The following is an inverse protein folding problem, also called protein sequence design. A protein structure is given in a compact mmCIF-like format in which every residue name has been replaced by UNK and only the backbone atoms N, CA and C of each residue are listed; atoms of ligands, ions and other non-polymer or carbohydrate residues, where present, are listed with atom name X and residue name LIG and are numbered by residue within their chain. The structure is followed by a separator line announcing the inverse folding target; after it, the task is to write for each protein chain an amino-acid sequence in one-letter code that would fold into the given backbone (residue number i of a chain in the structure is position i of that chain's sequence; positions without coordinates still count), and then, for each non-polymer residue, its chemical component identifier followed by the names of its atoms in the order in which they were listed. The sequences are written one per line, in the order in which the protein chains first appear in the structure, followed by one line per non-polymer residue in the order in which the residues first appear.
data_IF_498577960329
#
_entry.id   IF_498577960329
#
_cell.length_a   1.000
_cell.length_b   1.000
_cell.length_c   1.000
_cell.angle_alpha   90.00
_cell.angle_beta   90.00
_cell.angle_gamma   90.00
#
_symmetry.space_group_name_H-M   'P 1'
#
loop_
_entity.id
_entity.type
_entity.pdbx_description
1 polymer ?
#
# COMPACT_ATOMS: atom_id res chain seq x y z
N UNK A 1 36.28 -9.47 -5.99
CA UNK A 1 35.05 -8.92 -5.68
C UNK A 1 34.06 -8.91 -6.91
N UNK A 2 32.89 -9.39 -6.36
CA UNK A 2 31.74 -9.63 -7.11
C UNK A 2 31.14 -7.80 -7.31
N UNK A 3 31.38 -6.91 -8.62
CA UNK A 3 31.19 -6.20 -8.28
C UNK A 3 29.63 -6.04 -7.47
N UNK A 4 28.51 -5.02 -7.34
CA UNK A 4 27.24 -4.44 -7.16
C UNK A 4 26.58 -5.48 -8.32
N UNK A 5 25.62 -5.88 -8.09
CA UNK A 5 24.62 -6.53 -9.42
C UNK A 5 23.71 -4.88 -9.95
N UNK A 6 23.69 -5.13 -11.02
CA UNK A 6 23.36 -3.93 -12.10
C UNK A 6 21.62 -3.79 -11.60
N UNK A 7 21.16 -3.33 -11.66
CA UNK A 7 19.41 -2.62 -11.89
C UNK A 7 18.40 -3.51 -12.58
N UNK A 8 18.30 -4.40 -12.51
CA UNK A 8 17.28 -5.18 -13.57
C UNK A 8 15.91 -4.82 -13.46
N UNK A 9 15.42 -4.35 -14.70
CA UNK A 9 14.50 -3.93 -15.54
C UNK A 9 13.52 -5.04 -15.26
N UNK A 10 12.40 -5.30 -14.65
CA UNK A 10 11.47 -6.90 -14.39
C UNK A 10 10.05 -6.03 -15.30
N UNK A 11 9.44 -6.75 -15.88
CA UNK A 11 8.31 -7.11 -16.78
C UNK A 11 7.49 -6.59 -15.77
N UNK A 12 6.44 -5.60 -15.72
CA UNK A 12 5.14 -5.50 -14.86
C UNK A 12 5.89 -4.90 -13.63
N UNK A 13 6.91 -4.18 -13.05
CA UNK A 13 7.78 -3.27 -11.77
C UNK A 13 8.17 -2.77 -12.43
N UNK A 14 7.76 -1.38 -11.44
CA UNK A 14 7.90 -0.16 -11.47
C UNK A 14 9.61 0.43 -10.63
N UNK A 15 10.08 -0.72 -9.90
CA UNK A 15 11.22 -0.43 -9.00
C UNK A 15 12.22 -1.70 -9.75
N UNK A 16 13.33 -1.00 -9.97
CA UNK A 16 14.45 -1.80 -10.56
C UNK A 16 14.92 -2.07 -9.39
N UNK A 17 15.29 -2.07 -7.98
CA UNK A 17 15.67 -2.32 -7.03
C UNK A 17 15.07 -2.41 -5.39
N UNK A 18 15.12 -3.57 -4.76
CA UNK A 18 15.30 -3.64 -3.06
C UNK A 18 15.50 -3.54 -2.60
N UNK A 19 15.90 -1.84 -2.64
CA UNK A 19 16.58 -0.46 -1.44
C UNK A 19 16.10 -1.36 0.23
N UNK A 20 17.01 -1.08 0.65
CA UNK A 20 16.59 -1.48 2.49
C UNK A 20 15.73 -0.36 2.82
N UNK A 21 15.23 -0.57 3.73
CA UNK A 21 14.03 0.37 4.36
C UNK A 21 14.82 1.17 5.44
N UNK A 22 14.58 2.73 5.37
CA UNK A 22 15.12 3.73 6.04
C UNK A 22 15.24 3.44 7.58
N UNK A 23 14.41 2.61 8.17
CA UNK A 23 14.40 2.21 9.48
C UNK A 23 15.33 0.68 10.14
N UNK A 24 15.31 0.08 8.97
CA UNK A 24 16.09 -1.31 8.74
C UNK A 24 17.57 -1.22 9.77
N UNK A 25 18.29 -1.61 10.40
CA UNK A 25 19.33 -1.74 11.14
C UNK A 25 20.28 -2.43 10.51
N UNK A 26 19.81 -3.58 9.61
CA UNK A 26 20.67 -4.83 9.13
C UNK A 26 20.37 -4.75 7.93
N UNK A 27 21.81 -4.20 6.84
CA UNK A 27 21.93 -4.38 5.75
C UNK A 27 21.83 -6.04 5.07
N UNK A 28 21.57 -6.14 3.89
CA UNK A 28 21.27 -7.11 3.18
C UNK A 28 21.66 -7.52 1.48
N UNK A 29 22.23 -7.91 1.04
CA UNK A 29 23.39 -7.63 -0.36
C UNK A 29 22.71 -9.27 -0.63
N UNK A 30 22.05 -9.09 -1.90
CA UNK A 30 22.40 -10.07 -2.83
C UNK A 30 23.98 -11.05 -3.31
N UNK A 31 24.64 -11.76 -2.70
CA UNK A 31 25.94 -12.17 -3.40
C UNK A 31 25.57 -13.63 -4.27
N UNK A 32 26.46 -13.76 -5.49
CA UNK A 32 26.51 -15.13 -5.84
C UNK A 32 27.20 -16.39 -4.93
N UNK A 33 26.48 -17.47 -4.11
CA UNK A 33 27.24 -17.77 -3.95
C UNK A 33 27.62 -19.24 -4.60
N UNK A 34 27.44 -19.29 -5.41
CA UNK A 34 27.61 -20.30 -6.50
C UNK A 34 27.44 -21.98 -6.41
N UNK A 35 25.44 -21.45 -5.88
CA UNK A 35 24.40 -22.52 -6.15
C UNK A 35 23.72 -21.69 -7.17
N UNK A 36 23.24 -23.02 -8.11
CA UNK A 36 22.26 -23.05 -8.94
C UNK A 36 20.72 -22.50 -8.80
N UNK A 37 19.86 -21.33 -9.00
CA UNK A 37 18.69 -21.41 -8.34
C UNK A 37 17.65 -22.41 -9.33
N UNK A 38 16.64 -22.61 -8.58
CA UNK A 38 15.69 -23.70 -9.08
C UNK A 38 14.91 -23.08 -9.75
N UNK A 39 14.40 -23.72 -11.01
CA UNK A 39 13.23 -23.15 -11.60
C UNK A 39 12.32 -21.97 -11.56
N UNK A 40 11.88 -22.54 -10.11
CA UNK A 40 10.82 -21.86 -9.58
C UNK A 40 10.87 -20.43 -8.91
N UNK A 41 12.73 -20.02 -8.52
CA UNK A 41 13.09 -19.00 -8.56
C UNK A 41 13.35 -18.00 -9.64
N UNK A 42 13.15 -18.40 -10.79
CA UNK A 42 13.29 -18.14 -11.97
C UNK A 42 11.95 -17.53 -12.55
N UNK A 43 10.61 -17.78 -11.49
CA UNK A 43 9.26 -16.88 -12.00
C UNK A 43 9.22 -16.15 -11.16
N UNK A 44 8.79 -14.27 -12.61
CA UNK A 44 9.31 -13.51 -11.83
C UNK A 44 8.25 -12.99 -10.14
N UNK A 45 8.82 -12.50 -9.55
CA UNK A 45 7.95 -12.00 -8.40
C UNK A 45 6.73 -11.61 -8.37
N UNK A 46 6.07 -12.42 -7.29
CA UNK A 46 4.47 -12.63 -7.27
C UNK A 46 4.04 -11.42 -6.68
N UNK A 47 3.18 -10.72 -6.27
CA UNK A 47 2.37 -10.34 -5.58
C UNK A 47 2.09 -10.80 -4.54
N UNK A 48 2.11 -10.27 -3.47
CA UNK A 48 1.35 -10.90 -2.23
C UNK A 48 0.32 -9.82 -1.16
N UNK A 49 -0.49 -10.53 -1.23
CA UNK A 49 -1.58 -9.45 -0.46
C UNK A 49 -2.04 -10.10 0.68
N UNK A 50 -1.95 -9.60 1.43
CA UNK A 50 -1.94 -10.04 2.81
C UNK A 50 -3.19 -9.28 3.84
N UNK A 51 -3.89 -9.90 4.48
CA UNK A 51 -4.65 -9.63 5.29
C UNK A 51 -4.39 -8.78 6.34
N UNK A 52 -4.84 -7.38 6.78
CA UNK A 52 -4.74 -6.51 7.65
C UNK A 52 -5.91 -6.37 8.14
N UNK A 53 -6.13 -6.07 10.08
CA UNK A 53 -6.69 -5.85 10.31
C UNK A 53 -6.27 -4.68 10.81
N UNK A 54 -7.10 -3.54 10.68
CA UNK A 54 -6.48 -2.38 11.41
C UNK A 54 -7.23 -2.10 12.35
N UNK A 55 -6.54 -1.15 13.14
CA UNK A 55 -7.13 -0.51 13.96
C UNK A 55 -7.99 0.77 14.19
N UNK A 56 -7.55 1.69 13.11
CA UNK A 56 -8.59 2.73 12.66
C UNK A 56 -8.48 2.40 11.21
N UNK A 57 -9.29 3.51 10.45
CA UNK A 57 -9.55 3.75 9.08
C UNK A 57 -9.34 4.84 8.39
N UNK A 58 -9.71 6.11 9.25
CA UNK A 58 -9.21 7.55 8.87
C UNK A 58 -8.28 7.48 9.11
N UNK A 59 -7.34 8.30 8.50
CA UNK A 59 -5.94 9.12 8.46
C UNK A 59 -6.37 10.65 8.65
N UNK A 60 -6.09 11.60 9.80
CA UNK A 60 -5.85 12.83 9.26
C UNK A 60 -4.50 13.41 9.08
N UNK A 61 -4.89 15.29 8.72
CA UNK A 61 -4.09 15.73 8.84
C UNK A 61 -4.01 16.93 8.62
N UNK A 62 -3.14 18.28 9.04
CA UNK A 62 -3.43 19.13 9.26
C UNK A 62 -2.44 20.44 8.26
N UNK A 63 -1.98 19.83 6.70
CA UNK A 63 -0.82 20.34 6.12
C UNK A 63 -1.60 21.29 5.52
N UNK A 64 -1.41 22.41 5.39
CA UNK A 64 -1.76 23.79 4.92
C UNK A 64 -1.67 23.34 3.27
N UNK A 65 -1.01 22.49 2.76
CA UNK A 65 -0.48 22.31 1.41
C UNK A 65 -1.28 21.52 0.58
N UNK A 66 -2.59 20.97 1.21
CA UNK A 66 -3.13 19.59 0.62
C UNK A 66 -5.09 20.17 0.89
N UNK A 67 -5.60 19.75 -0.45
CA UNK A 67 -7.43 20.31 -0.08
C UNK A 67 -8.17 19.46 0.77
N UNK A 68 -7.56 18.64 1.66
CA UNK A 68 -8.41 17.63 2.79
C UNK A 68 -7.92 17.38 3.62
N UNK A 69 -8.43 17.04 4.75
CA UNK A 69 -8.01 16.70 6.15
C UNK A 69 -8.14 15.45 6.42
N UNK A 70 -9.22 14.43 5.78
CA UNK A 70 -9.23 12.98 6.05
C UNK A 70 -9.18 12.33 4.66
N UNK A 71 -8.17 11.35 4.96
CA UNK A 71 -7.94 10.48 3.95
C UNK A 71 -8.32 8.99 4.31
N UNK A 72 -8.99 7.89 2.98
CA UNK A 72 -8.62 6.91 3.44
C UNK A 72 -8.33 5.84 2.39
N UNK A 73 -7.33 5.06 3.11
CA UNK A 73 -6.59 4.06 1.74
C UNK A 73 -7.23 2.11 2.63
N UNK A 74 -8.02 1.68 1.49
CA UNK A 74 -8.27 -0.05 1.75
C UNK A 74 -7.57 -0.75 2.10
N UNK A 75 -5.75 -0.22 1.15
CA UNK A 75 -4.68 -1.14 1.26
C UNK A 75 -3.41 -0.28 1.48
N UNK A 76 -2.55 -1.09 1.49
CA UNK A 76 -1.09 -0.60 1.91
C UNK A 76 -0.37 -1.42 0.84
N UNK A 77 0.43 -0.30 0.21
CA UNK A 77 1.43 -0.40 -0.88
C UNK A 77 0.20 -0.27 -2.29
N UNK A 78 1.11 -0.57 -3.52
CA UNK A 78 0.01 -0.45 -4.78
C UNK A 78 0.75 -1.41 -5.86
N UNK A 79 0.23 -2.19 -6.50
CA UNK A 79 0.23 -2.72 -7.83
C UNK A 79 0.35 -2.62 -8.73
N UNK A 80 0.27 -1.24 -9.40
CA UNK A 80 0.62 -0.16 -10.51
C UNK A 80 2.25 0.03 -10.10
N UNK A 81 2.46 -0.02 -9.01
CA UNK A 81 4.17 -0.01 -9.08
C UNK A 81 4.73 1.21 -9.65
N UNK A 82 4.44 2.68 -9.64
CA UNK A 82 4.79 3.68 -10.02
C UNK A 82 5.75 4.36 -9.54
N UNK A 83 6.78 4.17 -10.09
CA UNK A 83 8.45 4.63 -9.79
C UNK A 83 8.55 5.54 -8.84
N UNK A 84 7.77 6.88 -9.49
CA UNK A 84 7.49 8.48 -8.67
C UNK A 84 6.77 8.38 -7.79
N UNK A 85 6.19 7.31 -7.20
CA UNK A 85 4.68 7.55 -6.43
C UNK A 85 5.23 7.64 -4.74
N UNK A 86 4.89 8.70 -4.23
CA UNK A 86 4.83 9.07 -3.26
C UNK A 86 4.68 8.57 -2.08
N UNK A 87 4.46 7.77 -2.04
CA UNK A 87 3.76 6.33 -0.90
C UNK A 87 4.75 5.30 -0.70
N UNK A 88 5.54 5.58 -1.40
CA UNK A 88 6.77 4.05 -2.10
C UNK A 88 7.54 3.97 -0.18
N UNK A 89 8.12 5.32 0.18
CA UNK A 89 8.76 5.45 1.83
C UNK A 89 7.78 4.36 2.85
N UNK A 90 6.32 4.74 2.84
CA UNK A 90 5.59 4.10 3.75
C UNK A 90 5.86 2.44 4.07
N UNK A 91 6.47 1.91 3.37
CA UNK A 91 6.71 0.49 3.68
C UNK A 91 7.85 -0.02 4.51
N UNK A 92 8.63 0.94 4.35
CA UNK A 92 10.03 1.69 5.06
C UNK A 92 9.48 1.28 6.59
N UNK A 93 8.17 1.62 7.12
CA UNK A 93 7.54 1.97 8.18
C UNK A 93 6.93 0.48 8.95
N UNK A 94 7.00 -0.93 8.10
CA UNK A 94 6.62 -1.80 7.77
C UNK A 94 7.79 -2.96 7.80
N UNK A 95 9.37 -2.12 8.05
CA UNK A 95 10.25 -3.31 7.97
C UNK A 95 10.68 -3.37 6.34
N UNK A 96 10.05 -2.83 5.76
CA UNK A 96 10.18 -3.57 3.71
C UNK A 96 10.55 -2.34 3.24
N UNK A 97 11.21 -2.94 1.97
CA UNK A 97 11.86 -1.91 0.83
C UNK A 97 11.01 -0.87 0.15
N UNK A 98 10.76 0.49 -0.01
CA UNK A 98 10.31 1.22 -0.52
C UNK A 98 10.42 0.97 -2.29
N UNK A 99 11.07 -0.21 -2.46
CA UNK A 99 11.38 -0.49 -3.71
C UNK A 99 10.50 -1.61 -4.48
N UNK A 100 10.77 -2.72 -4.65
CA UNK A 100 9.92 -3.49 -5.36
C UNK A 100 8.73 -4.30 -4.44
N UNK A 101 9.48 -4.36 -3.08
CA UNK A 101 8.11 -4.24 -1.53
C UNK A 101 7.01 -3.65 -2.00
N UNK A 102 7.09 -2.94 -1.83
CA UNK A 102 6.26 -1.59 -1.96
C UNK A 102 5.05 -2.51 -3.11
N UNK A 103 4.98 -2.62 -4.18
CA UNK A 103 4.49 -3.06 -5.31
C UNK A 103 4.30 -3.94 -5.47
N UNK A 104 4.97 -5.35 -4.40
CA UNK A 104 4.87 -6.95 -4.65
C UNK A 104 4.42 -7.00 -3.10
N UNK A 105 4.45 -6.62 -1.96
CA UNK A 105 3.96 -6.94 -0.97
C UNK A 105 2.81 -6.10 -0.05
N UNK A 106 1.61 -6.39 -0.48
CA UNK A 106 0.78 -5.86 -0.04
C UNK A 106 -0.30 -6.24 1.10
N UNK A 107 -0.89 -4.72 1.79
CA UNK A 107 -1.51 -4.99 3.21
C UNK A 107 -3.15 -4.99 2.72
N UNK A 108 -4.32 -5.44 2.93
CA UNK A 108 -4.99 -5.17 2.20
C UNK A 108 -6.29 -4.96 3.89
N UNK A 109 -6.95 -3.93 4.22
CA UNK A 109 -7.41 -3.52 5.52
C UNK A 109 -8.72 -4.13 5.50
N UNK A 110 -9.13 -5.93 5.91
CA UNK A 110 -10.35 -6.28 5.56
C UNK A 110 -11.39 -6.16 6.44
N UNK A 111 -11.12 -5.32 7.56
CA UNK A 111 -12.03 -4.61 8.32
C UNK A 111 -12.17 -3.44 8.46
N UNK A 112 -11.99 -2.66 6.83
CA UNK A 112 -12.36 -1.40 6.63
C UNK A 112 -13.46 -0.53 6.63
N UNK A 113 -14.68 -1.68 6.41
CA UNK A 113 -16.28 -1.05 6.17
C UNK A 113 -16.28 -0.93 7.49
N UNK A 114 -15.98 -1.99 8.81
CA UNK A 114 -16.26 -2.19 9.81
C UNK A 114 -15.93 -0.93 10.97
N UNK A 115 -14.74 -0.65 10.10
CA UNK A 115 -14.59 0.51 11.00
C UNK A 115 -14.66 1.60 10.61
N UNK A 116 -15.21 1.72 9.64
CA UNK A 116 -15.63 3.22 9.25
C UNK A 116 -17.28 3.06 9.60
N UNK A 117 -17.49 2.40 9.27
CA UNK A 117 -19.10 2.38 10.24
C UNK A 117 -18.63 3.13 11.85
N UNK A 118 -18.26 2.27 12.61
CA UNK A 118 -17.93 2.57 14.13
C UNK A 118 -17.23 4.11 14.14
N UNK A 119 -16.89 4.45 13.09
CA UNK A 119 -16.28 5.93 13.05
C UNK A 119 -17.09 6.66 13.11
N UNK A 120 -17.85 6.56 11.66
CA UNK A 120 -18.92 7.42 11.80
C UNK A 120 -20.25 7.54 12.30
N UNK A 121 -20.40 6.37 13.65
CA UNK A 121 -20.96 6.29 14.56
C UNK A 121 -20.55 6.63 15.52
N UNK A 122 -19.49 7.75 16.08
CA UNK A 122 -19.37 8.13 17.20
C UNK A 122 -20.15 9.36 17.86
N UNK A 123 -20.68 9.62 18.83
CA UNK A 123 -21.35 10.60 19.09
C UNK A 123 -20.08 12.11 18.90
N UNK A 124 -20.45 12.67 18.54
CA UNK A 124 -20.11 13.85 18.13
C UNK A 124 -19.20 14.12 17.35
N UNK A 125 -19.13 12.62 15.90
CA UNK A 125 -18.74 12.87 14.75
C UNK A 125 -19.14 13.86 13.94
N UNK A 126 -18.07 14.85 13.37
CA UNK A 126 -18.78 16.07 12.50
C UNK A 126 -18.06 15.44 10.67
N UNK A 127 -19.03 15.61 10.09
CA UNK A 127 -18.85 15.04 8.71
C UNK A 127 -17.77 16.23 8.03
N UNK A 128 -17.04 15.08 7.02
CA UNK A 128 -15.97 16.19 6.53
C UNK A 128 -15.52 15.60 5.32
N UNK A 129 -15.51 15.77 4.09
CA UNK A 129 -15.08 15.12 2.62
C UNK A 129 -14.23 14.00 3.08
N UNK A 130 -13.90 12.81 2.65
CA UNK A 130 -13.05 12.09 2.87
C UNK A 130 -12.37 11.36 1.53
N UNK A 131 -10.85 11.91 1.13
CA UNK A 131 -10.56 11.70 0.26
C UNK A 131 -9.71 9.85 0.35
N UNK A 132 -10.45 9.31 -0.76
CA UNK A 132 -10.09 7.93 -0.61
C UNK A 132 -9.42 7.63 -1.74
N UNK A 133 -8.28 6.64 -1.77
CA UNK A 133 -7.17 6.28 -2.56
C UNK A 133 -6.06 6.90 -2.90
N UNK A 134 -5.75 8.15 -1.63
CA UNK A 134 -4.80 9.09 -1.33
C UNK A 134 -3.45 8.65 -1.28
N UNK A 135 -2.76 7.64 -1.09
CA UNK A 135 -2.00 6.92 -0.50
C UNK A 135 -1.20 5.58 -0.86
N UNK A 136 -2.39 5.25 -1.81
CA UNK A 136 -2.41 3.91 -2.33
C UNK A 136 -3.88 3.80 -3.41
N UNK A 137 -3.70 3.63 -4.51
CA UNK A 137 -4.57 2.96 -5.67
C UNK A 137 -5.92 2.53 -5.10
N UNK A 138 -7.42 3.22 -4.89
CA UNK A 138 -8.10 2.37 -4.19
C UNK A 138 -9.14 1.37 -5.16
N UNK A 139 -8.49 1.06 -6.23
CA UNK A 139 -9.09 0.29 -7.46
C UNK A 139 -7.83 -0.67 -8.26
N UNK A 140 -6.87 -1.31 -6.85
CA UNK A 140 -5.84 -1.55 -7.75
C UNK A 140 -6.59 -3.18 -8.26
N UNK A 141 -5.85 -4.31 -9.07
CA UNK A 141 -6.21 -5.22 -9.67
C UNK A 141 -6.26 -6.33 -8.53
N UNK A 142 -5.98 -6.19 -7.22
CA UNK A 142 -6.49 -7.12 -6.23
C UNK A 142 -8.15 -6.63 -5.52
N UNK A 143 -8.21 -5.55 -6.01
CA UNK A 143 -9.81 -5.01 -5.35
C UNK A 143 -10.88 -5.67 -6.34
N UNK A 144 -10.16 -6.15 -7.58
CA UNK A 144 -11.82 -7.05 -8.37
C UNK A 144 -12.07 -8.02 -7.47
N UNK A 145 -11.37 -8.21 -6.85
CA UNK A 145 -11.95 -9.61 -5.64
C UNK A 145 -12.38 -9.57 -4.44
N UNK A 146 -11.13 -8.71 -3.61
CA UNK A 146 -11.25 -8.34 -2.67
C UNK A 146 -13.21 -7.58 -1.91
N UNK A 147 -13.17 -6.44 -3.05
CA UNK A 147 -14.03 -5.29 -3.13
C UNK A 147 -13.95 -4.46 -1.99
N UNK A 148 -12.90 -4.19 -1.40
CA UNK A 148 -13.16 -3.11 0.00
C UNK A 148 -12.87 -1.89 -0.23
N UNK A 149 -12.86 -1.55 -1.32
CA UNK A 149 -13.02 0.09 -1.88
C UNK A 149 -14.54 0.20 -1.81
N UNK A 150 -15.05 -1.11 -2.91
CA UNK A 150 -16.74 -1.81 -2.80
C UNK A 150 -17.50 -1.32 -1.58
N UNK A 151 -17.37 -2.35 -0.84
CA UNK A 151 -17.52 -1.92 0.83
C UNK A 151 -17.36 -0.91 1.28
N UNK A 152 -16.21 -0.24 1.60
CA UNK A 152 -16.26 1.35 2.13
C UNK A 152 -17.69 2.00 1.27
N UNK A 153 -17.28 2.24 -0.04
CA UNK A 153 -18.05 3.22 -0.32
C UNK A 153 -19.77 2.94 -0.05
N UNK A 154 -20.05 1.80 -0.06
CA UNK A 154 -21.21 1.06 0.56
C UNK A 154 -21.82 2.05 1.73
N UNK A 155 -21.29 1.96 2.37
CA UNK A 155 -21.14 2.58 4.05
C UNK A 155 -21.17 3.95 3.79
N UNK A 156 -20.40 4.87 2.91
CA UNK A 156 -20.43 5.89 2.87
C UNK A 156 -21.46 6.42 2.19
N UNK A 157 -22.30 5.45 1.17
CA UNK A 157 -23.23 5.92 0.42
C UNK A 157 -24.53 5.84 1.42
N UNK A 158 -24.80 5.03 2.59
CA UNK A 158 -25.87 4.79 3.59
C UNK A 158 -25.48 5.60 4.18
N UNK A 159 -24.42 6.38 4.94
CA UNK A 159 -24.72 7.40 5.57
C UNK A 159 -24.69 8.51 4.95
N UNK A 160 -24.78 8.70 3.42
CA UNK A 160 -24.72 9.85 2.32
C UNK A 160 -23.67 10.68 3.16
N UNK A 161 -22.50 10.46 3.15
CA UNK A 161 -21.21 10.65 3.60
C UNK A 161 -20.40 11.55 2.01
N UNK A 162 -19.93 12.80 2.31
CA UNK A 162 -18.92 12.91 1.62
C UNK A 162 -18.02 12.16 1.04
N UNK A 163 -17.57 11.78 -0.04
CA UNK A 163 -16.24 11.15 -0.85
C UNK A 163 -16.03 11.54 -1.62
N UNK A 164 -14.52 11.71 -2.19
CA UNK A 164 -13.58 12.21 -3.41
C UNK A 164 -12.95 10.73 -3.81
N UNK A 165 -12.71 10.33 -4.98
CA UNK A 165 -11.54 8.97 -5.46
C UNK A 165 -10.68 10.47 -5.78
N UNK A 166 -9.33 9.43 -5.35
CA UNK A 166 -8.18 10.20 -5.76
C UNK A 166 -7.33 8.76 -6.86
#
# INVERSE_FOLDING_TARGET
MLGPRPLAVRKGRGAVSNLQGRYEVNGREEFDDGWERDEDEAAGIRTIVTDEHAKTILTRNASPDIPFDVSLNPYRGCEHGCIYCFARPSHSYLGLSPGLDFESRLFAKVNAAELLRRELAKPGYVPEHIALGVNTDAYQPCERELRLTRQVLEVLHECRHPVGLI
#
